data_IF_709415456378
#
_entry.id   IF_709415456378
#
_cell.length_a   1.000
_cell.length_b   1.000
_cell.length_c   1.000
_cell.angle_alpha   90.00
_cell.angle_beta   90.00
_cell.angle_gamma   90.00
#
_symmetry.space_group_name_H-M   'P 1'
#
loop_
_entity.id
_entity.type
_entity.pdbx_description
1 polymer ?
#
# COMPACT_ATOMS: atom_id res chain seq x y z
N UNK A 1 -6.10 18.05 -7.09
CA UNK A 1 -6.68 17.90 -5.84
C UNK A 1 -6.05 17.05 -4.88
N UNK A 2 -5.82 17.44 -3.64
CA UNK A 2 -5.60 16.04 -2.47
C UNK A 2 -6.34 15.38 -2.58
N UNK A 3 -6.36 13.95 -2.03
CA UNK A 3 -6.92 12.86 -1.62
C UNK A 3 -6.84 12.77 -0.90
N UNK A 4 -8.56 12.79 -0.12
CA UNK A 4 -8.52 12.20 1.37
C UNK A 4 -7.38 11.20 2.34
N UNK A 5 -7.17 11.25 3.31
CA UNK A 5 -5.75 10.29 4.23
C UNK A 5 -6.83 10.37 5.27
N UNK A 6 -7.14 8.58 5.28
CA UNK A 6 -7.79 8.18 6.21
C UNK A 6 -6.65 7.19 7.05
N UNK A 7 -6.73 7.34 8.75
CA UNK A 7 -6.08 6.39 10.06
C UNK A 7 -6.91 5.18 9.78
N UNK A 8 -6.43 4.41 9.14
CA UNK A 8 -6.54 2.68 9.68
C UNK A 8 -6.34 2.23 10.76
N UNK A 9 -5.12 3.21 11.83
CA UNK A 9 -4.13 2.66 12.71
C UNK A 9 -5.04 2.15 13.82
N UNK A 10 -4.60 0.82 14.15
CA UNK A 10 -5.31 0.58 15.97
C UNK A 10 -7.10 0.44 15.86
N UNK A 11 -7.41 0.55 14.34
CA UNK A 11 -9.26 0.30 14.24
C UNK A 11 -9.36 -1.18 14.39
N UNK A 12 -10.61 -1.19 14.98
CA UNK A 12 -10.97 -2.56 15.68
C UNK A 12 -12.78 -2.70 14.63
N UNK A 13 -12.55 -3.90 13.95
CA UNK A 13 -13.92 -4.09 13.42
C UNK A 13 -15.24 -3.49 14.34
N UNK A 14 -15.94 -3.07 13.72
CA UNK A 14 -17.63 -2.95 14.87
C UNK A 14 -17.16 -1.98 15.82
N UNK A 15 -16.37 -1.11 15.32
CA UNK A 15 -16.09 -0.03 16.52
C UNK A 15 -16.95 1.48 15.91
N UNK A 16 -17.21 2.08 16.15
CA UNK A 16 -17.97 3.46 16.03
C UNK A 16 -16.14 4.14 14.99
N UNK A 17 -15.16 4.41 15.13
CA UNK A 17 -14.45 4.65 14.17
C UNK A 17 -14.29 3.79 12.95
N UNK A 18 -14.63 2.41 13.21
CA UNK A 18 -13.78 1.85 12.28
C UNK A 18 -15.29 2.12 11.04
N UNK A 19 -16.86 2.30 11.64
CA UNK A 19 -17.55 2.43 10.63
C UNK A 19 -17.39 3.48 9.86
N UNK A 20 -17.19 4.75 10.88
CA UNK A 20 -16.24 6.03 10.24
C UNK A 20 -15.08 6.15 9.53
N UNK A 21 -14.09 5.26 9.52
CA UNK A 21 -13.00 4.97 8.47
C UNK A 21 -13.70 4.42 7.51
N UNK A 22 -14.66 3.04 7.73
CA UNK A 22 -14.82 2.66 6.57
C UNK A 22 -16.21 3.75 5.16
N UNK A 23 -16.84 4.60 5.80
CA UNK A 23 -17.43 5.54 5.14
C UNK A 23 -16.41 6.40 4.70
N UNK A 24 -15.36 7.07 5.50
CA UNK A 24 -14.43 7.79 4.58
C UNK A 24 -13.60 7.09 3.80
N UNK A 25 -13.36 6.12 3.67
CA UNK A 25 -12.77 5.22 2.50
C UNK A 25 -13.59 4.96 1.39
N UNK A 26 -14.87 4.43 1.79
CA UNK A 26 -16.17 4.69 0.66
C UNK A 26 -15.88 5.61 -0.57
N UNK A 27 -16.41 6.74 0.30
CA UNK A 27 -16.48 7.99 0.13
C UNK A 27 -15.22 8.50 -1.20
N UNK A 28 -14.38 8.30 -0.42
CA UNK A 28 -13.15 8.82 -2.06
C UNK A 28 -13.19 7.65 -3.03
N UNK A 29 -13.04 6.37 -2.93
CA UNK A 29 -13.37 5.35 -4.20
C UNK A 29 -14.69 6.11 -4.61
N UNK A 30 -15.77 6.72 -4.32
CA UNK A 30 -16.90 6.58 -5.15
C UNK A 30 -16.32 8.29 -5.93
N UNK A 31 -15.86 9.01 -4.91
CA UNK A 31 -15.88 10.48 -5.31
C UNK A 31 -14.49 10.59 -6.39
N UNK A 32 -13.03 9.58 -6.27
CA UNK A 32 -11.75 9.80 -6.71
C UNK A 32 -11.42 8.58 -7.38
N UNK A 33 -11.94 7.37 -7.15
CA UNK A 33 -11.38 6.24 -7.74
C UNK A 33 -10.27 5.52 -6.99
N UNK A 34 -9.99 6.43 -5.53
CA UNK A 34 -8.74 6.00 -5.06
C UNK A 34 -8.64 6.31 -3.55
N UNK A 35 -8.21 6.19 -2.52
CA UNK A 35 -7.89 6.82 -1.39
C UNK A 35 -6.23 6.57 -0.48
N UNK A 36 -5.75 7.43 0.22
CA UNK A 36 -4.77 7.39 0.83
C UNK A 36 -5.24 6.74 2.01
N UNK A 37 -4.34 5.62 2.62
CA UNK A 37 -4.36 5.49 3.76
C UNK A 37 -3.15 5.40 4.86
N UNK A 38 -3.23 5.82 6.09
CA UNK A 38 -2.24 5.20 7.22
C UNK A 38 -2.68 4.09 7.62
N UNK A 39 -1.61 2.92 7.32
CA UNK A 39 -1.85 1.89 7.92
C UNK A 39 -0.51 1.28 8.48
N UNK A 40 -0.78 1.18 9.86
CA UNK A 40 0.60 1.05 10.80
C UNK A 40 0.89 -0.68 10.95
N UNK A 41 1.17 -1.49 9.30
CA UNK A 41 1.48 -2.42 9.45
C UNK A 41 2.65 -2.23 8.81
N UNK A 42 2.92 -1.43 7.81
CA UNK A 42 4.68 -1.08 7.62
C UNK A 42 5.35 -0.19 8.21
N UNK A 43 6.17 -0.89 9.04
CA UNK A 43 7.21 -0.14 9.61
C UNK A 43 8.49 0.90 8.82
N UNK A 44 8.65 2.35 9.14
CA UNK A 44 9.58 2.88 8.85
C UNK A 44 10.44 1.84 7.81
N UNK A 45 11.42 0.94 8.85
CA UNK A 45 12.59 0.32 8.64
C UNK A 45 11.94 -0.78 7.57
N UNK A 46 11.01 -1.58 7.36
CA UNK A 46 10.29 -2.19 6.38
C UNK A 46 10.10 -1.43 5.11
N UNK A 47 9.56 0.07 5.24
CA UNK A 47 9.90 0.64 3.74
C UNK A 47 10.82 0.97 3.50
N UNK A 48 11.85 1.56 4.36
CA UNK A 48 12.85 1.86 3.74
C UNK A 48 13.93 0.62 3.18
N UNK A 49 14.12 -0.34 3.93
CA UNK A 49 14.60 -1.44 3.05
C UNK A 49 14.39 -1.88 2.10
N UNK A 50 12.85 -1.73 1.82
CA UNK A 50 12.11 -2.42 0.49
C UNK A 50 12.66 -1.27 -0.62
N UNK A 51 12.37 -0.01 -0.36
CA UNK A 51 12.09 1.06 -1.19
C UNK A 51 13.31 1.76 -1.63
N UNK A 52 13.99 2.17 -0.22
CA UNK A 52 15.23 2.83 0.07
C UNK A 52 16.50 1.83 -0.62
N UNK A 53 16.59 0.96 -0.53
CA UNK A 53 17.27 -0.25 -1.02
C UNK A 53 16.90 -1.16 -2.01
N UNK A 54 16.38 -2.28 -1.39
CA UNK A 54 15.93 -3.79 -2.28
C UNK A 54 15.27 -3.08 -3.80
N UNK A 55 14.66 -2.21 -4.00
CA UNK A 55 13.95 -2.02 -5.18
C UNK A 55 14.74 -1.41 -6.03
N UNK A 56 15.84 -0.32 -5.52
CA UNK A 56 16.63 0.07 -6.52
C UNK A 56 17.85 -0.97 -6.94
N UNK A 57 18.47 -1.94 -6.33
CA UNK A 57 19.39 -2.64 -6.42
C UNK A 57 18.85 -3.37 -7.57
N UNK A 58 17.32 -4.25 -7.45
CA UNK A 58 16.62 -5.08 -8.43
C UNK A 58 16.27 -3.87 -9.78
N UNK A 59 16.04 -2.88 -10.15
CA UNK A 59 15.79 -2.37 -11.16
C UNK A 59 16.98 -1.89 -11.82
N UNK A 60 18.16 -2.12 -10.90
CA UNK A 60 19.52 -1.85 -11.50
C UNK A 60 19.90 -3.10 -12.17
N UNK A 61 19.59 -4.58 -12.25
CA UNK A 61 19.86 -5.29 -12.90
C UNK A 61 19.92 -5.45 -14.36
N UNK A 62 20.28 -6.19 -15.22
CA UNK A 62 20.11 -6.27 -16.49
C UNK A 62 18.52 -6.61 -16.93
N UNK A 63 18.01 -6.56 -17.61
CA UNK A 63 16.27 -7.16 -18.52
C UNK A 63 16.43 -8.39 -18.65
N UNK A 64 17.56 -8.84 -18.88
CA UNK A 64 17.64 -10.44 -19.00
C UNK A 64 17.56 -10.82 -17.39
N UNK A 65 18.16 -10.63 -16.43
CA UNK A 65 18.54 -10.33 -15.16
C UNK A 65 16.85 -10.91 -14.50
N UNK A 66 16.10 -9.71 -15.03
CA UNK A 66 14.70 -9.21 -14.05
C UNK A 66 13.86 -10.51 -15.02
N UNK A 67 13.87 -10.72 -16.14
CA UNK A 67 12.79 -11.57 -17.24
C UNK A 67 13.28 -13.30 -16.29
N UNK A 68 13.75 -13.43 -15.64
CA UNK A 68 14.34 -14.72 -14.70
C UNK A 68 13.54 -14.98 -13.84
N UNK A 69 12.74 -14.09 -13.22
CA UNK A 69 11.79 -14.00 -11.90
C UNK A 69 10.59 -14.55 -12.18
N UNK A 70 9.89 -15.51 -13.16
CA UNK A 70 9.34 -16.47 -13.45
C UNK A 70 8.36 -16.89 -12.17
N UNK A 71 7.15 -17.01 -11.87
CA UNK A 71 6.25 -17.66 -11.12
C UNK A 71 6.39 -19.22 -11.89
N UNK A 72 6.60 -19.98 -10.92
CA UNK A 72 6.66 -21.62 -11.36
C UNK A 72 4.80 -22.46 -11.24
N UNK A 73 3.87 -21.31 -10.53
CA UNK A 73 2.31 -21.63 -10.59
C UNK A 73 2.42 -20.63 -11.49
N UNK A 74 1.42 -20.87 -12.91
CA UNK A 74 1.53 -20.11 -13.69
C UNK A 74 0.29 -19.33 -13.32
N UNK A 75 -0.31 -18.51 -14.62
CA UNK A 75 -1.52 -17.84 -14.68
C UNK A 75 -2.59 -17.97 -13.98
#
# INVERSE_FOLDING_TARGET
>A
MANPKVDLRGLKPGTPGWEEARTAVTASMVAHGCVVVAHGALGPELREALFGHAMREVFELPAEAKQRSVSTVGP
#
